data_IF_003805509806
#
_entry.id   IF_003805509806
#
_cell.length_a   1.000
_cell.length_b   1.000
_cell.length_c   1.000
_cell.angle_alpha   90.00
_cell.angle_beta   90.00
_cell.angle_gamma   90.00
#
_symmetry.space_group_name_H-M   'P 1'
#
loop_
_entity.id
_entity.type
_entity.pdbx_description
1 polymer ?
#
# COMPACT_ATOMS: atom_id res chain seq x y z
N UNK A 1 7.94 34.85 50.55
CA UNK A 1 6.28 34.04 49.68
C UNK A 1 6.20 34.96 48.69
N UNK A 2 5.46 36.34 49.28
CA UNK A 2 5.08 36.94 48.56
C UNK A 2 5.75 37.68 46.89
N UNK A 3 7.15 37.12 46.98
CA UNK A 3 8.31 37.96 45.92
C UNK A 3 8.35 36.77 45.01
N UNK A 4 7.63 35.56 45.35
CA UNK A 4 8.18 34.03 43.93
C UNK A 4 6.65 33.91 43.25
N UNK A 5 5.89 34.44 43.70
CA UNK A 5 4.43 34.07 42.30
C UNK A 5 4.40 34.70 41.46
N UNK A 6 5.04 36.25 41.03
CA UNK A 6 5.38 37.33 39.94
C UNK A 6 6.33 36.83 39.34
N UNK A 7 7.34 35.95 39.75
CA UNK A 7 8.68 35.24 39.07
C UNK A 7 7.49 34.30 38.40
N UNK A 8 6.94 33.13 38.81
CA UNK A 8 6.40 32.27 38.23
C UNK A 8 5.25 32.86 37.48
N UNK A 9 4.48 33.30 37.80
CA UNK A 9 3.54 34.06 36.58
C UNK A 9 4.03 34.64 35.65
N UNK A 10 5.29 34.80 35.47
CA UNK A 10 6.28 35.33 34.49
C UNK A 10 6.59 34.32 33.46
N UNK A 11 7.18 33.33 33.80
CA UNK A 11 7.66 32.53 33.67
C UNK A 11 6.72 31.34 32.80
N UNK A 12 5.75 31.22 33.33
CA UNK A 12 4.28 30.58 32.75
C UNK A 12 3.45 31.49 31.58
N UNK A 13 3.40 33.16 31.32
CA UNK A 13 3.27 33.66 30.50
C UNK A 13 4.39 33.59 29.72
N UNK A 14 5.22 33.36 29.71
CA UNK A 14 6.57 33.26 28.69
C UNK A 14 6.45 32.04 27.83
N UNK A 15 6.09 31.09 28.58
CA UNK A 15 6.45 29.53 28.09
C UNK A 15 5.14 29.09 27.67
N UNK A 16 3.75 29.81 28.31
CA UNK A 16 2.43 29.88 27.13
C UNK A 16 2.77 30.71 25.88
N UNK A 17 3.33 32.03 25.87
CA UNK A 17 3.62 32.47 24.66
C UNK A 17 4.39 32.04 23.41
N UNK A 18 5.45 31.04 24.34
CA UNK A 18 6.69 30.33 23.90
C UNK A 18 5.75 29.21 23.33
N UNK A 19 4.85 28.22 23.28
CA UNK A 19 4.57 27.11 23.28
C UNK A 19 3.51 27.57 22.37
N UNK A 20 2.77 28.88 22.22
CA UNK A 20 1.46 29.68 21.76
C UNK A 20 2.18 29.78 20.06
N UNK A 21 3.73 30.38 20.65
CA UNK A 21 4.30 30.92 19.00
C UNK A 21 4.97 29.13 18.16
N UNK A 22 5.45 28.14 19.12
CA UNK A 22 5.75 27.02 18.48
C UNK A 22 4.20 26.28 18.24
N UNK A 23 3.17 26.63 18.64
CA UNK A 23 1.44 26.05 18.19
C UNK A 23 0.93 26.43 16.89
N UNK A 24 1.83 28.17 16.74
CA UNK A 24 1.39 28.69 15.72
C UNK A 24 1.89 28.07 14.33
N UNK A 25 3.11 27.55 14.46
CA UNK A 25 3.63 26.90 12.98
C UNK A 25 3.82 25.55 13.28
N UNK A 26 3.02 24.79 14.49
CA UNK A 26 3.58 23.35 14.89
C UNK A 26 2.01 22.62 13.94
N UNK A 27 2.69 21.51 13.36
CA UNK A 27 1.47 20.71 12.73
C UNK A 27 0.42 20.53 13.50
N UNK A 28 0.15 20.12 14.47
CA UNK A 28 -1.09 20.26 15.45
C UNK A 28 -2.30 21.46 14.91
N UNK A 29 -1.58 22.98 14.55
CA UNK A 29 -2.42 23.94 14.00
C UNK A 29 -2.58 23.60 12.72
N UNK A 30 -2.20 22.75 11.81
CA UNK A 30 -2.17 22.77 10.36
C UNK A 30 -3.49 21.58 10.33
N UNK A 31 -2.94 20.54 11.47
CA UNK A 31 -4.18 19.11 11.24
C UNK A 31 -4.94 19.31 12.21
N UNK A 32 -5.91 20.39 12.56
CA UNK A 32 -6.94 21.06 13.39
C UNK A 32 -7.72 21.69 11.83
N UNK A 33 -6.47 22.98 11.50
CA UNK A 33 -7.69 23.72 9.84
C UNK A 33 -8.09 22.60 9.41
N UNK A 34 -7.19 21.43 8.73
CA UNK A 34 -6.76 20.04 7.82
C UNK A 34 -7.82 19.39 7.69
N UNK A 35 -8.29 19.07 9.30
CA UNK A 35 -9.45 17.66 9.50
C UNK A 35 -10.51 18.05 9.29
N UNK A 36 -11.10 19.38 9.36
CA UNK A 36 -11.95 20.08 9.41
C UNK A 36 -12.68 20.01 7.34
N UNK A 37 -11.52 20.45 6.65
CA UNK A 37 -11.71 20.43 5.52
C UNK A 37 -12.13 19.25 4.95
N UNK A 38 -11.03 17.99 5.16
CA UNK A 38 -10.79 17.02 4.93
C UNK A 38 -12.59 15.86 5.08
N UNK A 39 -13.37 16.60 6.53
CA UNK A 39 -14.13 15.60 6.16
C UNK A 39 -14.71 16.08 5.28
N UNK A 40 -14.98 17.37 5.21
CA UNK A 40 -15.89 18.01 3.78
C UNK A 40 -15.66 17.30 2.65
N UNK A 41 -14.41 17.53 2.05
CA UNK A 41 -13.82 16.44 1.25
C UNK A 41 -14.23 15.18 1.21
N UNK A 42 -14.59 14.52 2.53
CA UNK A 42 -15.08 12.94 2.20
C UNK A 42 -16.39 13.35 1.89
N UNK A 43 -17.19 13.85 2.36
CA UNK A 43 -18.64 14.21 2.42
C UNK A 43 -18.71 14.31 0.32
N UNK A 44 -17.89 15.09 0.16
CA UNK A 44 -17.86 15.53 -1.60
C UNK A 44 -17.76 13.84 -1.76
N UNK A 45 -16.59 13.48 -1.87
CA UNK A 45 -16.23 11.76 -2.06
C UNK A 45 -18.03 10.88 -1.83
N UNK A 46 -18.35 11.04 -1.18
CA UNK A 46 -19.56 10.21 -1.13
C UNK A 46 -20.86 10.77 -2.06
N UNK A 47 -21.11 11.88 -2.97
CA UNK A 47 -21.66 12.16 -3.94
C UNK A 47 -21.47 13.49 -4.28
N UNK A 48 -20.18 13.22 -5.33
CA UNK A 48 -19.78 14.47 -5.97
C UNK A 48 -20.84 15.35 -6.92
N UNK A 49 -21.21 14.16 -7.64
CA UNK A 49 -22.65 14.97 -8.71
C UNK A 49 -23.84 15.99 -8.07
N UNK A 50 -24.07 16.04 -6.76
CA UNK A 50 -25.10 17.10 -6.26
C UNK A 50 -24.03 18.14 -5.57
N UNK A 51 -23.12 18.07 -5.22
CA UNK A 51 -21.91 18.80 -5.01
C UNK A 51 -21.70 20.48 -5.33
N UNK A 52 -22.56 21.65 -5.33
CA UNK A 52 -22.32 22.71 -6.10
C UNK A 52 -20.37 23.25 -6.33
N UNK A 53 -20.30 23.71 -7.71
CA UNK A 53 -19.26 24.07 -8.17
C UNK A 53 -18.64 25.03 -6.85
N UNK A 54 -19.28 25.70 -6.33
CA UNK A 54 -18.96 27.03 -5.66
C UNK A 54 -18.18 26.28 -4.25
N UNK A 55 -18.74 25.10 -3.92
CA UNK A 55 -18.32 24.04 -2.76
C UNK A 55 -16.81 23.50 -2.95
N UNK A 56 -16.51 23.06 -4.23
CA UNK A 56 -15.19 23.14 -5.13
C UNK A 56 -14.03 24.21 -4.52
N UNK A 57 -14.66 25.05 -5.06
CA UNK A 57 -14.29 26.52 -5.14
C UNK A 57 -13.79 26.91 -3.87
N UNK A 58 -13.87 26.53 -2.71
CA UNK A 58 -14.52 27.58 -1.39
C UNK A 58 -13.22 25.93 -0.35
N UNK A 59 -13.19 25.12 -1.10
CA UNK A 59 -12.85 23.75 -0.23
C UNK A 59 -11.33 24.23 -0.70
N UNK A 60 -10.90 24.01 -2.18
CA UNK A 60 -10.00 24.11 -2.76
C UNK A 60 -9.03 25.86 -2.15
N UNK A 61 -9.58 26.94 -1.97
CA UNK A 61 -9.50 28.64 -1.47
C UNK A 61 -8.88 27.96 0.04
N UNK A 62 -9.58 27.45 0.90
CA UNK A 62 -9.19 27.33 1.75
C UNK A 62 -7.89 25.81 2.18
N UNK A 63 -7.48 25.16 1.63
CA UNK A 63 -6.45 24.64 1.17
C UNK A 63 -5.01 24.79 1.13
N UNK A 64 -5.42 26.09 0.07
CA UNK A 64 -4.40 26.56 -0.51
C UNK A 64 -4.35 28.13 0.37
N UNK A 65 -5.14 28.56 1.36
CA UNK A 65 -4.57 29.26 2.17
C UNK A 65 -3.55 28.74 3.29
N UNK A 66 -3.72 27.44 3.84
CA UNK A 66 -3.10 26.65 4.59
C UNK A 66 -1.91 26.20 4.11
N UNK A 67 -1.93 26.05 2.90
CA UNK A 67 -0.40 25.40 2.27
C UNK A 67 0.34 26.78 2.31
N UNK A 68 -0.43 28.05 1.80
CA UNK A 68 0.48 29.30 1.17
C UNK A 68 1.12 29.99 3.12
N UNK A 69 0.15 29.68 4.48
CA UNK A 69 0.45 29.93 5.78
C UNK A 69 1.84 29.05 6.17
N UNK A 70 2.10 27.65 5.22
CA UNK A 70 2.73 26.67 6.18
C UNK A 70 3.70 25.90 5.25
N UNK A 71 4.32 26.79 4.01
CA UNK A 71 5.02 26.02 3.10
C UNK A 71 5.62 24.95 3.44
N UNK A 72 6.18 25.25 4.65
CA UNK A 72 7.40 23.79 4.81
C UNK A 72 7.20 23.22 6.00
N UNK A 73 5.56 22.80 6.31
CA UNK A 73 5.32 21.74 7.06
C UNK A 73 5.27 20.33 6.74
N UNK A 74 5.33 19.48 6.74
CA UNK A 74 5.47 17.72 6.65
C UNK A 74 3.96 17.43 6.08
N UNK A 75 3.05 18.36 6.25
CA UNK A 75 1.45 17.74 6.01
C UNK A 75 1.39 18.67 4.70
N UNK A 76 2.33 19.94 4.23
CA UNK A 76 1.75 20.67 3.39
C UNK A 76 1.70 19.62 1.60
N UNK A 77 2.73 18.74 1.47
CA UNK A 77 2.91 17.88 0.60
C UNK A 77 1.10 16.68 0.52
N UNK A 78 1.30 16.28 1.51
CA UNK A 78 -0.15 15.98 1.86
C UNK A 78 -1.82 16.54 1.45
N UNK A 79 -1.65 18.08 1.72
CA UNK A 79 -2.31 19.02 1.52
C UNK A 79 -2.67 19.18 0.18
N UNK A 80 -1.40 19.31 -0.48
CA UNK A 80 -1.39 19.67 -2.07
C UNK A 80 -2.33 18.49 -2.71
N UNK A 81 -1.49 16.82 -2.41
CA UNK A 81 -2.04 16.04 -3.22
C UNK A 81 -3.54 15.82 -3.17
N UNK A 82 -3.88 16.32 -1.63
CA UNK A 82 -5.71 16.55 -1.84
C UNK A 82 -6.62 17.84 -2.84
N UNK A 83 -5.38 18.89 -2.78
CA UNK A 83 -6.22 20.34 -3.87
C UNK A 83 -6.40 19.01 -5.01
N UNK A 84 -4.99 18.32 -5.73
CA UNK A 84 -4.67 17.86 -6.93
C UNK A 84 -6.21 16.85 -7.11
N UNK A 85 -6.44 16.13 -6.07
CA UNK A 85 -7.62 14.78 -5.81
C UNK A 85 -9.27 16.11 -5.97
N UNK A 86 -9.56 16.99 -5.12
CA UNK A 86 -10.48 18.07 -5.14
C UNK A 86 -10.83 18.09 -6.72
N UNK A 87 -9.72 18.48 -7.71
CA UNK A 87 -10.09 18.92 -9.50
C UNK A 87 -10.36 17.42 -9.96
N UNK A 88 -9.54 16.45 -9.59
CA UNK A 88 -9.97 14.83 -10.35
C UNK A 88 -11.69 14.36 -9.79
N UNK A 89 -12.29 15.11 -8.92
CA UNK A 89 -13.19 14.81 -8.32
C UNK A 89 -14.69 15.57 -8.95
N UNK A 90 -13.88 16.89 -9.11
CA UNK A 90 -14.42 18.23 -10.06
C UNK A 90 -14.63 17.64 -11.44
N UNK A 91 -14.16 16.47 -12.02
CA UNK A 91 -13.71 16.33 -12.86
C UNK A 91 -12.63 17.68 -14.17
N UNK A 92 -12.26 18.40 -13.60
CA UNK A 92 -11.27 19.04 -13.62
C UNK A 92 -9.80 18.13 -14.05
N UNK A 93 -9.47 17.22 -14.87
CA UNK A 93 -8.69 16.28 -15.46
C UNK A 93 -7.62 17.14 -15.40
N UNK A 94 -7.31 18.32 -16.37
CA UNK A 94 -5.97 18.90 -16.78
C UNK A 94 -5.42 19.49 -15.45
N UNK A 95 -6.50 20.84 -15.17
CA UNK A 95 -5.87 21.38 -13.44
C UNK A 95 -5.51 19.96 -12.63
N UNK A 96 -6.04 19.38 -12.51
CA UNK A 96 -5.76 18.09 -11.51
C UNK A 96 -4.38 17.58 -11.97
N UNK A 97 -4.16 17.08 -13.14
CA UNK A 97 -2.45 16.87 -13.70
C UNK A 97 -1.78 17.91 -13.16
N UNK A 98 -2.41 19.52 -13.76
CA UNK A 98 -1.31 20.24 -13.51
C UNK A 98 -0.98 20.48 -11.43
N UNK A 99 -1.27 20.16 -10.68
CA UNK A 99 -1.66 20.30 -9.87
C UNK A 99 -0.66 18.79 -8.95
N UNK A 100 -1.06 17.69 -9.86
CA UNK A 100 0.17 16.83 -9.34
C UNK A 100 1.91 17.08 -10.07
N UNK A 101 2.03 17.70 -11.11
CA UNK A 101 2.53 18.25 -12.01
C UNK A 101 3.78 18.95 -11.10
N UNK A 102 3.02 20.23 -10.11
CA UNK A 102 3.36 20.89 -9.44
C UNK A 102 4.06 19.93 -8.20
N UNK A 103 3.53 18.92 -7.50
CA UNK A 103 3.92 18.20 -6.70
C UNK A 103 5.66 17.63 -6.81
N UNK A 104 5.29 17.03 -8.32
CA UNK A 104 6.61 16.24 -9.06
C UNK A 104 7.58 17.29 -9.08
N UNK A 105 7.38 18.78 -9.26
CA UNK A 105 8.51 20.01 -9.30
C UNK A 105 8.89 20.13 -7.86
N UNK A 106 8.00 20.37 -7.24
CA UNK A 106 8.31 20.23 -5.62
C UNK A 106 9.09 19.97 -4.96
N UNK A 107 9.06 18.63 -5.26
CA UNK A 107 9.68 17.95 -4.00
C UNK A 107 10.54 16.71 -5.30
N UNK A 108 11.59 16.88 -5.87
CA UNK A 108 12.24 16.27 -7.18
C UNK A 108 13.17 15.14 -6.19
N UNK A 109 13.21 15.23 -4.71
CA UNK A 109 14.33 13.90 -3.85
C UNK A 109 13.46 13.15 -3.43
N UNK A 110 11.60 13.20 -3.26
CA UNK A 110 10.56 12.50 -2.75
C UNK A 110 10.24 11.77 -3.44
N UNK A 111 11.09 9.98 -3.62
CA UNK A 111 10.30 9.53 -4.56
C UNK A 111 9.43 8.66 -4.33
N UNK A 112 8.86 8.11 -2.88
CA UNK A 112 7.57 8.03 -2.57
C UNK A 112 6.15 9.17 -3.09
N UNK A 113 6.17 10.43 -2.78
CA UNK A 113 5.26 11.63 -3.30
C UNK A 113 5.41 11.59 -4.65
N UNK A 114 6.33 11.50 -5.28
CA UNK A 114 6.42 11.62 -6.96
C UNK A 114 5.74 10.25 -7.20
N UNK A 115 6.30 9.06 -6.80
CA UNK A 115 5.30 7.41 -7.29
C UNK A 115 3.99 8.15 -7.29
N UNK A 116 3.13 8.61 -6.10
CA UNK A 116 1.67 8.99 -5.72
C UNK A 116 0.99 9.86 -6.90
N UNK A 117 1.79 10.92 -6.59
CA UNK A 117 1.56 11.63 -7.78
C UNK A 117 1.26 11.90 -8.97
N UNK A 118 2.06 10.65 -9.59
CA UNK A 118 2.05 9.99 -11.21
C UNK A 118 1.06 9.51 -10.75
N UNK A 119 1.03 8.60 -9.99
CA UNK A 119 -0.55 7.24 -9.74
C UNK A 119 -1.88 8.13 -9.88
N UNK A 120 -1.44 9.37 -9.29
CA UNK A 120 -2.96 10.13 -9.10
C UNK A 120 -3.19 10.60 -10.73
N UNK A 121 -2.10 11.28 -11.34
CA UNK A 121 -2.17 11.79 -13.03
C UNK A 121 -2.41 10.05 -13.55
N UNK A 122 -2.26 9.24 -13.34
CA UNK A 122 -2.84 7.90 -14.55
C UNK A 122 -4.26 7.86 -13.95
N UNK A 123 -4.48 7.78 -12.71
CA UNK A 123 -6.17 8.05 -12.25
C UNK A 123 -6.79 8.71 -13.26
N UNK A 124 -6.34 10.17 -13.43
CA UNK A 124 -7.22 11.01 -13.99
C UNK A 124 -7.21 10.80 -15.47
N UNK A 125 -6.03 10.01 -16.19
CA UNK A 125 -6.89 9.69 -17.22
C UNK A 125 -7.56 8.43 -17.60
N UNK A 126 -7.43 7.62 -16.54
CA UNK A 126 -8.45 6.91 -16.31
C UNK A 126 -10.00 6.96 -16.11
N UNK A 127 -10.14 8.22 -15.30
CA UNK A 127 -11.35 8.54 -15.43
C UNK A 127 -11.55 9.56 -16.41
N UNK A 128 -11.07 9.87 -17.26
CA UNK A 128 -11.24 9.97 -18.67
C UNK A 128 -11.63 9.14 -19.80
N UNK A 129 -11.01 7.73 -19.37
CA UNK A 129 -11.63 6.16 -20.41
C UNK A 129 -10.38 6.11 -21.35
N UNK A 130 -9.20 7.55 -20.95
CA UNK A 130 -7.72 6.87 -21.44
C UNK A 130 -6.79 6.48 -21.36
N UNK A 131 -6.96 5.22 -21.06
CA UNK A 131 -6.43 4.02 -20.96
C UNK A 131 -4.96 4.09 -21.60
N UNK A 132 -4.33 4.29 -22.99
CA UNK A 132 -3.29 4.90 -23.04
C UNK A 132 -1.84 5.91 -22.89
N UNK A 133 -3.38 6.88 -22.07
CA UNK A 133 -2.39 7.83 -21.40
C UNK A 133 -2.05 7.42 -20.24
N UNK A 134 -3.45 6.77 -19.66
CA UNK A 134 -3.08 6.32 -17.83
C UNK A 134 -1.83 5.61 -18.26
N UNK A 135 -1.77 4.35 -19.06
CA UNK A 135 -0.57 3.21 -19.64
C UNK A 135 0.79 3.81 -19.60
N UNK A 136 0.80 4.82 -20.43
CA UNK A 136 2.00 5.82 -20.26
C UNK A 136 2.66 6.05 -18.71
N UNK A 137 2.13 6.69 -18.04
CA UNK A 137 1.89 7.07 -16.75
C UNK A 137 2.44 6.12 -16.03
N UNK A 138 1.98 5.04 -15.99
CA UNK A 138 2.06 3.53 -15.50
C UNK A 138 3.40 2.89 -15.67
N UNK A 139 3.41 3.07 -16.69
CA UNK A 139 5.06 2.23 -17.33
C UNK A 139 5.90 3.17 -17.20
N UNK A 140 6.16 4.45 -16.76
CA UNK A 140 6.99 5.71 -16.23
C UNK A 140 7.21 4.85 -14.66
N UNK A 141 5.94 4.72 -13.69
CA UNK A 141 6.50 4.60 -12.71
C UNK A 141 6.65 3.01 -12.37
N UNK A 142 6.87 2.07 -13.22
CA UNK A 142 7.38 0.98 -12.99
C UNK A 142 8.77 1.14 -13.04
N UNK A 143 9.11 1.60 -14.35
CA UNK A 143 10.56 2.21 -14.70
C UNK A 143 11.40 3.06 -13.42
N UNK A 144 10.52 3.99 -12.99
CA UNK A 144 11.48 5.34 -12.59
C UNK A 144 11.31 5.36 -10.75
N UNK A 145 10.42 3.95 -10.67
CA UNK A 145 9.89 4.08 -9.09
C UNK A 145 9.52 2.61 -7.95
N UNK A 146 9.87 1.90 -9.01
CA UNK A 146 9.52 0.49 -8.79
C UNK A 146 9.54 0.15 -7.36
N UNK A 147 10.73 0.77 -6.37
CA UNK A 147 10.66 0.03 -5.02
C UNK A 147 9.79 0.92 -4.18
N UNK A 148 9.10 1.75 -4.86
CA UNK A 148 7.90 2.39 -3.84
C UNK A 148 6.66 2.02 -3.59
N UNK A 149 6.01 1.96 -2.39
CA UNK A 149 4.35 1.38 -2.41
C UNK A 149 3.58 1.66 -3.63
N UNK A 150 3.73 2.90 -3.91
CA UNK A 150 3.37 3.03 -5.59
C UNK A 150 3.59 2.12 -6.22
N UNK A 151 4.82 1.93 -6.87
CA UNK A 151 5.49 1.50 -8.09
C UNK A 151 5.09 -0.25 -7.53
N UNK A 152 5.35 -0.69 -6.53
CA UNK A 152 5.54 -2.32 -6.15
C UNK A 152 4.04 -2.58 -6.65
N UNK A 153 2.91 -1.61 -6.65
CA UNK A 153 1.38 -1.99 -6.40
C UNK A 153 1.25 -1.70 -8.13
N UNK A 154 1.73 -1.05 -9.45
CA UNK A 154 1.26 -0.26 -10.82
C UNK A 154 1.37 -1.66 -11.39
N UNK A 155 2.16 -2.83 -11.45
CA UNK A 155 1.94 -3.96 -12.57
C UNK A 155 1.06 -4.54 -12.63
N UNK A 156 0.44 -4.59 -11.27
CA UNK A 156 -0.70 -5.75 -11.12
C UNK A 156 -1.98 -5.25 -11.49
N UNK A 157 -2.09 -3.29 -11.09
CA UNK A 157 -3.07 -2.97 -11.33
C UNK A 157 -3.29 -2.71 -12.82
N UNK A 158 -2.37 -2.66 -13.96
CA UNK A 158 -1.99 -2.72 -15.11
C UNK A 158 -2.94 -4.05 -15.54
N UNK A 159 -2.79 -5.51 -14.79
CA UNK A 159 -3.24 -6.18 -15.07
C UNK A 159 -4.48 -6.86 -14.54
N UNK A 160 -5.06 -5.94 -13.95
CA UNK A 160 -6.54 -6.08 -13.37
C UNK A 160 -7.32 -5.06 -14.02
N UNK A 161 -6.79 -3.92 -14.66
CA UNK A 161 -7.43 -3.15 -15.55
C UNK A 161 -7.78 -4.01 -16.90
N UNK A 162 -6.97 -4.67 -17.59
CA UNK A 162 -7.22 -5.94 -17.79
C UNK A 162 -8.06 -7.08 -18.08
N UNK A 163 -8.28 -8.02 -16.64
CA UNK A 163 -9.11 -8.58 -16.43
C UNK A 163 -10.40 -8.25 -16.10
N UNK A 164 -10.69 -6.73 -15.81
CA UNK A 164 -11.74 -5.63 -15.72
C UNK A 164 -12.24 -5.88 -17.21
N UNK A 165 -11.92 -5.70 -17.94
CA UNK A 165 -12.44 -6.03 -19.58
C UNK A 165 -12.63 -6.85 -20.23
N UNK A 166 -12.90 -8.09 -18.90
CA UNK A 166 -12.50 -9.20 -19.87
C UNK A 166 -11.56 -9.58 -20.88
N UNK A 167 -10.36 -8.94 -21.13
CA UNK A 167 -9.29 -8.97 -22.45
C UNK A 167 -8.56 -10.22 -21.07
N UNK A 168 -8.76 -11.30 -21.13
CA UNK A 168 -8.07 -12.08 -20.28
C UNK A 168 -6.82 -12.41 -21.42
N UNK A 169 -6.37 -12.28 -22.55
CA UNK A 169 -5.03 -12.04 -23.25
C UNK A 169 -3.85 -11.27 -22.40
N UNK A 170 -4.78 -10.37 -22.93
CA UNK A 170 -4.19 -8.79 -22.48
C UNK A 170 -3.41 -8.75 -20.72
N UNK A 171 -4.69 -9.79 -19.79
CA UNK A 171 -4.06 -9.77 -18.86
C UNK A 171 -3.14 -10.47 -18.51
N UNK A 172 -2.99 -11.49 -18.95
CA UNK A 172 -2.70 -12.88 -19.03
C UNK A 172 -0.85 -12.25 -19.29
N UNK A 173 -0.72 -11.80 -20.37
CA UNK A 173 0.61 -10.68 -20.74
C UNK A 173 0.98 -9.66 -19.61
N UNK A 174 -0.12 -9.13 -19.06
CA UNK A 174 0.22 -8.12 -18.30
C UNK A 174 0.89 -8.87 -16.80
N UNK A 175 0.15 -9.87 -16.21
CA UNK A 175 0.42 -10.72 -15.42
C UNK A 175 1.86 -11.46 -15.41
N UNK A 176 2.06 -11.60 -16.27
CA UNK A 176 3.57 -12.44 -16.68
C UNK A 176 4.50 -11.29 -16.62
N UNK A 177 4.35 -10.12 -17.57
CA UNK A 177 4.98 -9.03 -17.11
C UNK A 177 5.49 -8.40 -15.65
N UNK A 178 4.64 -8.58 -14.60
CA UNK A 178 4.97 -8.45 -13.60
C UNK A 178 5.19 -9.54 -13.03
N UNK A 179 5.16 -10.68 -13.03
CA UNK A 179 5.85 -11.69 -12.78
C UNK A 179 7.26 -11.49 -12.78
N UNK A 180 7.89 -11.18 -14.06
CA UNK A 180 9.41 -10.70 -14.87
C UNK A 180 9.68 -9.96 -13.53
N UNK A 181 9.05 -8.62 -13.87
CA UNK A 181 9.07 -7.79 -13.10
C UNK A 181 9.56 -7.87 -10.98
N UNK A 182 8.56 -8.51 -10.53
CA UNK A 182 8.80 -9.00 -9.48
C UNK A 182 9.81 -9.91 -9.25
N UNK A 183 10.29 -10.70 -10.36
CA UNK A 183 11.07 -11.51 -10.28
C UNK A 183 12.64 -10.68 -10.09
N UNK A 184 12.74 -10.02 -10.59
CA UNK A 184 13.64 -9.06 -11.42
C UNK A 184 13.83 -8.39 -10.16
N UNK A 185 13.28 -7.62 -9.29
CA UNK A 185 13.44 -6.93 -7.99
C UNK A 185 13.75 -7.79 -6.57
N UNK A 186 13.26 -9.20 -6.59
CA UNK A 186 13.41 -9.56 -5.48
C UNK A 186 15.30 -10.20 -5.76
N UNK A 187 15.42 -10.35 -6.82
CA UNK A 187 16.97 -10.96 -7.53
C UNK A 187 17.86 -9.72 -6.81
N UNK A 188 17.77 -8.94 -7.78
CA UNK A 188 18.26 -7.52 -7.06
C UNK A 188 18.48 -7.26 -6.07
N UNK A 189 17.78 -7.17 -4.90
CA UNK A 189 17.47 -6.57 -3.44
C UNK A 189 17.57 -7.92 -2.77
N UNK A 190 18.68 -9.09 -2.55
CA UNK A 190 18.18 -9.98 -1.30
C UNK A 190 18.29 -9.62 -0.18
N UNK A 191 17.88 -10.40 0.54
CA UNK A 191 17.62 -10.35 2.15
C UNK A 191 17.26 -8.98 2.42
N UNK A 192 16.50 -8.11 1.69
CA UNK A 192 15.86 -6.53 2.56
C UNK A 192 14.04 -6.60 2.01
N UNK A 193 13.79 -5.85 2.40
CA UNK A 193 11.78 -5.19 2.76
C UNK A 193 11.79 -5.05 1.35
N UNK A 194 12.66 -5.00 0.02
CA UNK A 194 12.19 -5.02 -1.34
C UNK A 194 11.86 -6.32 -2.25
N UNK A 195 12.95 -6.97 -1.55
CA UNK A 195 12.77 -8.59 -1.89
C UNK A 195 11.38 -9.23 -1.24
N UNK A 196 11.06 -8.99 0.25
CA UNK A 196 10.21 -9.34 0.50
C UNK A 196 8.73 -8.87 -0.02
N UNK A 197 8.83 -7.67 -0.33
CA UNK A 197 7.56 -6.85 -0.94
C UNK A 197 7.78 -7.63 -2.12
N UNK A 198 8.10 -7.82 -2.87
CA UNK A 198 8.49 -8.44 -4.44
C UNK A 198 8.03 -9.67 -4.36
N UNK A 199 8.43 -10.57 -3.21
CA UNK A 199 8.05 -12.09 -3.44
C UNK A 199 6.13 -12.05 -2.98
N UNK A 200 6.26 -11.09 -2.06
CA UNK A 200 4.48 -11.51 -1.96
C UNK A 200 3.57 -10.76 -3.04
N UNK A 201 4.23 -9.75 -4.12
CA UNK A 201 3.22 -9.35 -5.08
C UNK A 201 3.21 -10.31 -6.05
N UNK A 202 4.73 -11.16 -6.39
CA UNK A 202 4.60 -12.39 -7.02
C UNK A 202 3.76 -13.64 -6.85
N UNK A 203 4.13 -13.66 -5.61
CA UNK A 203 2.86 -15.19 -4.87
C UNK A 203 1.36 -14.84 -5.63
N UNK A 204 0.78 -13.50 -5.15
CA UNK A 204 -0.34 -12.99 -5.45
C UNK A 204 -0.17 -12.85 -7.00
N UNK A 205 0.44 -12.53 -8.25
CA UNK A 205 0.53 -12.73 -9.49
C UNK A 205 -0.11 -14.38 -9.82
N UNK A 206 0.99 -15.16 -8.96
CA UNK A 206 0.06 -16.34 -9.25
C UNK A 206 -0.70 -16.77 -8.69
N UNK A 207 -1.19 -16.29 -7.68
CA UNK A 207 -2.77 -16.71 -7.38
C UNK A 207 -3.73 -16.67 -8.80
N UNK A 208 -3.43 -14.66 -8.45
CA UNK A 208 -4.74 -14.50 -9.76
C UNK A 208 -4.40 -14.88 -10.75
N UNK A 209 -3.32 -15.89 -11.56
CA UNK A 209 -3.42 -16.63 -12.81
C UNK A 209 -3.59 -17.89 -12.65
N UNK A 210 -4.00 -18.35 -10.86
CA UNK A 210 -4.63 -19.83 -10.97
C UNK A 210 -3.28 -20.62 -10.94
N UNK A 211 -1.76 -19.74 -10.82
CA UNK A 211 -0.80 -20.77 -10.85
C UNK A 211 -0.52 -21.13 -9.57
N UNK A 212 -1.32 -21.98 -8.76
CA UNK A 212 -1.35 -22.73 -7.52
C UNK A 212 -0.20 -22.79 -7.24
N UNK A 213 0.98 -23.99 -8.04
CA UNK A 213 1.91 -24.27 -7.01
C UNK A 213 3.03 -23.30 -7.13
N UNK A 214 3.47 -22.29 -7.95
CA UNK A 214 4.52 -21.23 -8.44
C UNK A 214 3.66 -20.86 -7.01
N UNK A 215 2.59 -20.30 -6.64
CA UNK A 215 2.37 -19.22 -5.87
C UNK A 215 2.79 -19.75 -3.99
N UNK A 216 2.35 -21.10 -4.27
CA UNK A 216 2.65 -21.72 -2.49
C UNK A 216 4.08 -22.09 -2.23
N UNK A 217 4.96 -22.24 -3.55
CA UNK A 217 6.47 -22.06 -3.58
C UNK A 217 7.50 -20.79 -3.38
N UNK A 218 6.42 -19.83 -3.60
CA UNK A 218 6.60 -18.39 -3.49
C UNK A 218 6.51 -18.35 -2.40
N UNK A 219 5.39 -18.36 -1.63
CA UNK A 219 5.18 -17.53 0.05
C UNK A 219 5.79 -19.00 0.75
N UNK A 220 5.97 -20.20 0.45
CA UNK A 220 6.91 -21.03 1.02
C UNK A 220 8.41 -20.56 1.28
N UNK A 221 8.49 -20.02 0.36
CA UNK A 221 9.97 -19.23 0.65
C UNK A 221 10.29 -17.52 1.36
N UNK A 222 9.09 -17.45 1.05
CA UNK A 222 8.43 -15.73 1.99
C UNK A 222 8.17 -16.28 3.39
N UNK A 223 7.93 -17.48 4.07
CA UNK A 223 8.17 -18.09 4.91
C UNK A 223 9.03 -18.64 5.51
N UNK A 224 10.08 -19.40 5.15
CA UNK A 224 11.45 -19.95 5.05
C UNK A 224 12.41 -18.80 5.59
N UNK A 225 12.30 -17.49 4.89
CA UNK A 225 12.99 -16.49 4.54
C UNK A 225 12.72 -15.44 5.45
N UNK A 226 11.56 -14.96 5.76
CA UNK A 226 10.90 -13.99 6.73
C UNK A 226 9.59 -13.87 7.86
N UNK A 227 9.55 -15.36 8.02
CA UNK A 227 8.56 -15.62 8.84
C UNK A 227 9.26 -15.73 10.00
N UNK A 228 9.90 -14.42 10.86
CA UNK A 228 10.22 -14.04 11.78
C UNK A 228 9.62 -13.06 12.34
N UNK A 229 9.51 -12.47 13.85
CA UNK A 229 9.22 -11.29 14.58
C UNK A 229 9.87 -9.88 13.93
N UNK A 230 11.60 -10.05 13.27
CA UNK A 230 12.00 -9.12 13.03
C UNK A 230 11.77 -8.68 11.49
N UNK A 231 10.83 -9.12 10.54
CA UNK A 231 10.77 -8.64 9.15
C UNK A 231 9.00 -9.14 9.02
N UNK A 232 7.96 -9.61 10.43
CA UNK A 232 6.90 -9.70 10.08
C UNK A 232 5.84 -10.42 11.40
N UNK A 233 4.64 -9.45 11.45
CA UNK A 233 3.98 -10.12 12.64
C UNK A 233 3.22 -11.46 12.44
N UNK A 234 2.71 -12.05 13.62
CA UNK A 234 2.22 -13.69 13.53
C UNK A 234 1.09 -13.35 12.91
N UNK A 235 0.02 -12.17 12.25
CA UNK A 235 -0.95 -12.11 11.86
C UNK A 235 -0.68 -12.38 10.27
N UNK A 236 0.42 -11.63 9.82
CA UNK A 236 0.99 -11.33 8.66
C UNK A 236 0.95 -12.85 8.31
N UNK A 237 2.30 -13.84 9.04
CA UNK A 237 2.46 -15.28 8.93
C UNK A 237 1.21 -15.70 8.87
N UNK A 238 0.12 -16.10 9.64
CA UNK A 238 -0.62 -16.93 9.82
C UNK A 238 -1.86 -16.85 8.26
N UNK A 239 -1.73 -15.56 7.67
CA UNK A 239 -2.54 -15.34 6.49
C UNK A 239 -2.05 -15.99 5.40
N UNK A 240 -0.12 -15.86 5.10
CA UNK A 240 0.40 -17.00 4.37
C UNK A 240 0.07 -18.17 4.62
N UNK A 241 0.06 -18.60 5.73
CA UNK A 241 0.10 -20.08 5.92
C UNK A 241 -1.33 -20.50 5.79
N UNK A 242 -2.14 -19.72 5.88
CA UNK A 242 -3.41 -20.12 5.80
C UNK A 242 -3.86 -20.16 3.74
N UNK A 243 -3.30 -18.95 3.21
CA UNK A 243 -3.13 -19.17 1.66
C UNK A 243 -2.28 -20.26 1.52
N UNK A 244 -1.09 -20.42 1.76
CA UNK A 244 -0.59 -22.43 1.52
C UNK A 244 -1.83 -23.15 1.41
N UNK A 245 -2.03 -23.32 2.46
CA UNK A 245 -2.65 -24.43 3.07
C UNK A 245 -4.24 -24.53 2.09
N UNK A 246 -4.44 -23.64 2.26
CA UNK A 246 -5.88 -23.79 1.12
C UNK A 246 -5.56 -23.74 0.46
N UNK A 247 -4.79 -23.15 -1.05
CA UNK A 247 -4.14 -23.55 -2.04
C UNK A 247 -3.91 -24.93 -2.09
N UNK A 248 -3.24 -25.11 -1.37
CA UNK A 248 -2.29 -26.77 -1.39
C UNK A 248 -3.33 -27.82 -1.41
N UNK A 249 -4.40 -28.07 -0.01
CA UNK A 249 -5.89 -28.79 0.13
C UNK A 249 -6.56 -28.80 -1.17
N UNK A 250 -6.88 -27.49 -1.62
CA UNK A 250 -8.38 -27.28 -1.93
C UNK A 250 -8.02 -27.06 -4.08
N UNK A 251 -7.44 -26.73 -3.98
CA UNK A 251 -6.52 -26.24 -5.24
C UNK A 251 -5.88 -27.60 -5.91
N UNK A 252 -4.91 -27.42 -5.27
CA UNK A 252 -3.51 -28.94 -5.82
C UNK A 252 -4.16 -30.52 -4.75
N UNK A 253 -4.79 -30.40 -3.99
CA UNK A 253 -5.49 -31.80 -3.72
C UNK A 253 -4.14 -32.63 -3.07
N UNK A 254 -3.39 -31.32 -2.07
CA UNK A 254 -1.76 -31.37 -1.90
C UNK A 254 -1.47 -31.18 -0.30
N UNK A 255 -1.65 -32.58 0.36
CA UNK A 255 -1.23 -32.05 1.71
C UNK A 255 0.08 -32.23 2.05
N UNK A 256 0.91 -33.18 1.36
CA UNK A 256 2.26 -32.93 1.39
C UNK A 256 3.17 -32.10 1.26
N UNK A 257 3.11 -31.37 0.22
CA UNK A 257 3.51 -29.80 -0.36
C UNK A 257 3.96 -28.64 0.90
N UNK A 258 2.39 -28.30 1.73
CA UNK A 258 3.16 -27.48 2.96
C UNK A 258 3.76 -27.61 3.90
N UNK A 259 3.29 -29.26 4.21
CA UNK A 259 3.77 -30.28 5.45
C UNK A 259 5.56 -30.08 5.91
N UNK A 260 6.11 -30.25 4.30
CA UNK A 260 7.42 -30.70 3.72
C UNK A 260 7.84 -28.78 3.71
N UNK A 261 7.76 -28.09 3.57
CA UNK A 261 7.94 -26.39 4.09
C UNK A 261 7.88 -26.16 5.53
N UNK A 262 6.62 -26.29 6.34
CA UNK A 262 6.73 -26.38 7.78
C UNK A 262 7.60 -27.27 8.21
N UNK A 263 7.92 -28.44 7.91
CA UNK A 263 8.98 -29.61 8.52
C UNK A 263 10.15 -28.93 8.60
N UNK A 264 10.80 -28.41 7.12
CA UNK A 264 12.16 -28.05 6.73
C UNK A 264 12.08 -26.68 7.51
N UNK A 265 11.39 -25.74 7.64
CA UNK A 265 11.56 -24.53 8.40
C UNK A 265 11.99 -25.01 9.96
N UNK A 266 11.56 -26.22 10.68
CA UNK A 266 11.28 -26.42 11.69
C UNK A 266 12.89 -26.92 11.95
N UNK A 267 13.17 -27.92 10.69
CA UNK A 267 14.49 -28.86 11.10
C UNK A 267 15.88 -28.22 10.66
N UNK A 268 15.33 -26.61 9.76
CA UNK A 268 16.44 -26.10 9.37
C UNK A 268 16.78 -25.31 10.84
N UNK A 269 15.97 -24.98 11.05
CA UNK A 269 15.81 -23.72 12.62
C UNK A 269 15.27 -24.79 14.05
N UNK A 270 15.53 -25.11 14.65
CA UNK A 270 14.94 -26.04 16.12
C UNK A 270 14.53 -25.03 16.63
N UNK A 271 14.76 -23.94 17.15
CA UNK A 271 14.85 -22.48 17.93
C UNK A 271 14.12 -21.55 17.20
N UNK A 272 13.23 -21.83 16.16
CA UNK A 272 12.44 -20.96 15.62
C UNK A 272 11.79 -19.67 16.80
N UNK A 273 11.22 -18.90 16.51
CA UNK A 273 10.48 -17.91 17.36
C UNK A 273 9.25 -18.38 17.18
N UNK A 274 8.44 -18.95 16.34
CA UNK A 274 7.12 -19.16 16.02
C UNK A 274 7.48 -20.77 15.60
N UNK A 275 8.37 -21.84 16.37
CA UNK A 275 7.92 -23.36 15.89
C UNK A 275 6.63 -23.71 16.80
N UNK A 276 6.22 -23.34 17.57
CA UNK A 276 5.18 -24.03 17.83
C UNK A 276 3.54 -24.06 17.39
N UNK A 277 4.16 -22.35 16.38
CA UNK A 277 3.00 -22.00 15.35
C UNK A 277 3.21 -23.35 14.46
N UNK A 278 4.19 -23.44 13.91
CA UNK A 278 4.26 -24.06 12.68
C UNK A 278 4.03 -25.75 12.96
N UNK A 279 4.09 -25.88 14.42
CA UNK A 279 3.64 -27.37 14.67
C UNK A 279 2.57 -27.58 14.70
N UNK A 280 1.60 -26.36 15.55
CA UNK A 280 0.35 -27.01 15.56
C UNK A 280 -0.03 -26.62 13.85
N UNK A 281 0.52 -26.42 13.05
CA UNK A 281 -0.27 -26.14 11.60
C UNK A 281 -0.23 -27.23 11.32
N UNK A 282 1.33 -27.93 10.96
CA UNK A 282 1.80 -29.55 10.87
C UNK A 282 0.90 -30.56 11.35
N UNK A 283 0.09 -30.79 12.32
CA UNK A 283 -0.70 -31.45 13.29
C UNK A 283 -1.93 -30.78 12.71
N UNK A 284 -2.70 -29.78 12.20
CA UNK A 284 -3.68 -29.90 11.95
C UNK A 284 -3.77 -30.71 10.52
N UNK A 285 -2.81 -29.93 9.16
CA UNK A 285 -2.80 -30.80 8.26
C UNK A 285 -3.15 -32.20 7.91
N UNK A 286 -2.04 -32.77 9.01
CA UNK A 286 -1.63 -34.28 8.88
C UNK A 286 -3.02 -34.89 9.54
N UNK A 287 -3.77 -34.38 10.21
CA UNK A 287 -5.24 -34.60 10.99
C UNK A 287 -6.20 -34.81 9.48
N UNK A 288 -5.82 -33.49 8.83
CA UNK A 288 -6.99 -33.47 7.65
C UNK A 288 -6.31 -34.48 6.59
N UNK A 289 -5.22 -34.80 6.44
CA UNK A 289 -4.98 -35.61 5.54
C UNK A 289 -5.65 -36.89 6.09
N UNK A 290 -4.92 -37.45 6.82
CA UNK A 290 -5.50 -38.82 7.42
C UNK A 290 -7.53 -38.68 7.23
N UNK A 291 -7.36 -37.60 7.37
CA UNK A 291 -9.09 -37.90 7.31
C UNK A 291 -9.75 -37.99 5.74
N UNK A 292 -8.84 -36.96 5.24
CA UNK A 292 -9.70 -37.25 3.60
C UNK A 292 -8.94 -38.66 3.03
N UNK A 293 -8.16 -39.52 3.52
CA UNK A 293 -8.02 -40.66 2.81
C UNK A 293 -9.16 -41.66 3.59
N UNK A 294 -9.51 -41.44 4.40
CA UNK A 294 -10.62 -42.69 4.96
C UNK A 294 -11.95 -41.87 4.40
N UNK A 295 -12.37 -40.84 3.41
CA UNK A 295 -13.66 -40.27 3.05
C UNK A 295 -13.23 -40.83 1.32
N UNK A 296 -13.79 -42.59 1.31
CA UNK A 296 -13.91 -42.69 -0.69
C UNK A 296 -13.79 -41.67 -1.39
N UNK A 297 -12.56 -41.37 -2.47
CA UNK A 297 -13.26 -40.64 -3.58
C UNK A 297 -14.27 -41.26 -4.19
N UNK A 298 -15.31 -40.22 -4.00
CA UNK A 298 -16.92 -41.17 -5.02
C UNK A 298 -16.15 -40.10 -5.93
N UNK A 299 -16.03 -40.84 -7.45
CA UNK A 299 -16.00 -40.55 -8.70
C UNK A 299 -16.74 -39.67 -9.21
#
# INVERSE_FOLDING_TARGET
>A
MKKVIPIYLGILAGVFVLLSLLGRNSDYAIEQAAWKLQREYIDILKDPKVVPEQTFARIIKDYQKIIERYPDSKLTPGLRMIVGNVYLVKKDYETSREKFNEIIKLYPQNKELQAQAHSAIGRTYEAQDNWPGARKVYDRIVADYALTRTGLGVPIHIANHYKAQNDYQKAMDAYDRAIAHYNTLAAQNPDSPAEYSSLRYLGNCYLDQKRWREAVEVFGKVTDKYGRPEHMNIRTLDTILKTINTVSVYQLKNYEFPLQIYQDIIAKNPNHPWKSYFQKMIDTLSTLKAKSVQVPQTQ
#
